data_IF_148033539731
#
_entry.id   IF_148033539731
#
_cell.length_a   1.000
_cell.length_b   1.000
_cell.length_c   1.000
_cell.angle_alpha   90.00
_cell.angle_beta   90.00
_cell.angle_gamma   90.00
#
_symmetry.space_group_name_H-M   'P 1'
#
loop_
_entity.id
_entity.type
_entity.pdbx_description
1 polymer ?
#
# COMPACT_ATOMS: atom_id res chain seq x y z
N UNK A 1 -7.01 16.25 -39.46
CA UNK A 1 -6.97 15.29 -40.80
C UNK A 1 -5.10 15.44 -41.48
N UNK A 2 -4.43 14.72 -41.02
CA UNK A 2 -2.78 14.33 -41.45
C UNK A 2 -2.71 14.91 -43.07
N UNK A 3 -1.22 15.48 -43.04
CA UNK A 3 -0.90 16.40 -43.60
C UNK A 3 -0.44 15.52 -45.28
N UNK A 4 -0.36 13.98 -44.94
CA UNK A 4 -0.38 13.22 -46.22
C UNK A 4 -1.21 13.06 -46.74
N UNK A 5 -2.44 12.84 -46.24
CA UNK A 5 -3.90 12.85 -46.68
C UNK A 5 -4.20 14.24 -47.80
N UNK A 6 -4.00 15.15 -47.12
CA UNK A 6 -4.06 16.63 -47.77
C UNK A 6 -3.03 16.52 -48.73
N UNK A 7 -1.76 15.68 -49.44
CA UNK A 7 -1.24 15.54 -50.06
C UNK A 7 -1.26 14.56 -51.38
N UNK A 8 -2.16 13.95 -51.18
CA UNK A 8 -3.04 13.17 -52.31
C UNK A 8 -3.37 13.81 -53.27
N UNK A 9 -3.95 14.89 -52.29
CA UNK A 9 -5.18 16.20 -53.71
C UNK A 9 -4.41 16.86 -54.69
N UNK A 10 -4.35 16.80 -55.73
CA UNK A 10 -3.40 18.08 -56.82
C UNK A 10 -4.19 18.92 -56.30
N UNK A 11 -3.26 20.49 -56.16
CA UNK A 11 -3.88 21.21 -55.68
C UNK A 11 -4.37 21.97 -57.07
N UNK A 12 -4.41 21.32 -58.37
CA UNK A 12 -5.41 21.92 -59.44
C UNK A 12 -6.14 20.62 -59.70
N UNK A 13 -6.15 19.81 -59.43
CA UNK A 13 -7.57 18.85 -59.11
C UNK A 13 -7.05 17.59 -60.17
N UNK A 14 -5.50 17.44 -60.63
CA UNK A 14 -4.59 16.97 -61.73
C UNK A 14 -5.03 15.18 -61.16
N UNK A 15 -5.51 14.60 -61.81
CA UNK A 15 -5.99 12.74 -61.66
C UNK A 15 -5.16 12.61 -61.95
N UNK A 16 -4.32 12.56 -62.56
CA UNK A 16 -3.00 11.69 -63.08
C UNK A 16 -1.90 12.14 -62.06
N UNK A 17 -1.80 13.79 -61.61
CA UNK A 17 -0.36 13.54 -60.16
C UNK A 17 -1.31 13.27 -59.22
N UNK A 18 -2.62 13.21 -59.03
CA UNK A 18 -2.62 12.76 -57.79
C UNK A 18 -2.66 11.05 -57.60
N UNK A 19 -2.93 10.42 -58.53
CA UNK A 19 -2.81 8.67 -59.48
C UNK A 19 -1.12 8.35 -59.05
N UNK A 20 -0.02 9.43 -59.24
CA UNK A 20 1.06 8.80 -59.18
C UNK A 20 1.56 9.38 -57.70
N UNK A 21 1.36 10.47 -57.01
CA UNK A 21 1.63 10.48 -55.78
C UNK A 21 1.28 9.44 -55.05
N UNK A 22 -0.66 8.95 -54.95
CA UNK A 22 -1.28 7.74 -54.25
C UNK A 22 0.00 6.46 -54.33
N UNK A 23 0.21 5.95 -55.42
CA UNK A 23 1.22 5.03 -56.00
C UNK A 23 2.63 5.28 -55.29
N UNK A 24 3.07 6.24 -55.22
CA UNK A 24 4.60 6.39 -54.21
C UNK A 24 4.41 6.63 -53.00
N UNK A 25 3.15 7.08 -52.68
CA UNK A 25 2.69 6.81 -51.11
C UNK A 25 2.50 5.41 -50.88
N UNK A 26 1.95 4.72 -51.42
CA UNK A 26 1.64 3.33 -51.68
C UNK A 26 3.16 2.28 -51.18
N UNK A 27 3.69 2.88 -51.99
CA UNK A 27 5.30 1.96 -52.47
C UNK A 27 6.03 2.35 -51.28
N UNK A 28 5.83 3.49 -50.47
CA UNK A 28 6.81 3.71 -49.69
C UNK A 28 6.19 3.14 -48.29
N UNK A 29 4.87 3.36 -48.41
CA UNK A 29 4.32 3.09 -47.19
C UNK A 29 4.13 1.05 -46.82
N UNK A 30 4.52 0.34 -48.11
CA UNK A 30 4.83 -0.71 -47.83
C UNK A 30 6.19 -1.20 -48.00
N UNK A 31 6.99 -0.46 -48.15
CA UNK A 31 8.57 -0.51 -47.76
C UNK A 31 8.38 -0.43 -46.21
N UNK A 32 8.23 0.63 -45.82
CA UNK A 32 7.97 1.21 -44.36
C UNK A 32 7.89 -0.02 -43.41
N UNK A 33 6.73 -0.97 -44.01
CA UNK A 33 6.14 -2.05 -43.57
C UNK A 33 7.15 -3.11 -42.72
N UNK A 34 8.10 -3.62 -43.73
CA UNK A 34 9.54 -3.94 -43.62
C UNK A 34 10.79 -3.72 -42.60
N UNK A 35 10.60 -2.23 -43.07
CA UNK A 35 11.31 -1.40 -42.51
C UNK A 35 11.72 -1.45 -41.20
N UNK A 36 10.97 -0.76 -40.79
CA UNK A 36 10.53 -0.45 -39.26
C UNK A 36 11.05 -1.90 -38.16
N UNK A 37 9.79 -3.08 -38.91
CA UNK A 37 9.96 -4.19 -38.01
C UNK A 37 11.74 -4.36 -37.95
N UNK A 38 12.83 -4.60 -39.33
CA UNK A 38 13.97 -4.53 -39.22
C UNK A 38 14.77 -3.58 -38.71
N UNK A 39 14.50 -2.24 -38.26
CA UNK A 39 15.29 -1.53 -37.41
C UNK A 39 14.80 -1.50 -36.31
N UNK A 40 13.85 -2.67 -35.71
CA UNK A 40 13.89 -2.69 -34.34
C UNK A 40 14.02 -3.92 -33.49
N UNK A 41 13.73 -5.11 -34.50
CA UNK A 41 13.88 -5.97 -33.96
C UNK A 41 14.80 -6.75 -34.59
N UNK A 42 15.28 -6.46 -35.65
CA UNK A 42 16.80 -7.26 -36.30
C UNK A 42 18.08 -6.15 -35.77
N UNK A 43 19.40 -7.27 -35.72
CA UNK A 43 20.60 -6.60 -35.21
C UNK A 43 21.90 -7.54 -35.54
N UNK A 44 22.79 -7.08 -35.00
CA UNK A 44 24.08 -8.19 -35.98
C UNK A 44 23.91 -9.61 -35.31
N UNK A 45 23.51 -9.12 -33.83
CA UNK A 45 23.50 -10.32 -32.73
C UNK A 45 21.92 -11.19 -32.85
N UNK A 46 21.15 -11.08 -34.18
CA UNK A 46 19.93 -11.55 -33.59
C UNK A 46 19.54 -11.10 -35.63
N UNK A 47 19.56 -11.61 -36.46
CA UNK A 47 19.34 -11.16 -37.59
C UNK A 47 17.76 -11.62 -38.41
N UNK A 48 17.02 -10.72 -37.94
CA UNK A 48 15.41 -11.17 -38.99
C UNK A 48 15.53 -10.04 -39.66
N UNK A 49 14.54 -11.02 -40.69
CA UNK A 49 13.93 -10.45 -42.09
C UNK A 49 12.57 -9.76 -41.74
N UNK A 50 11.78 -8.75 -42.39
CA UNK A 50 10.55 -8.70 -42.39
C UNK A 50 10.23 -8.99 -43.97
N UNK A 51 8.85 -9.02 -44.57
CA UNK A 51 8.88 -9.05 -46.07
C UNK A 51 7.23 -8.03 -45.90
N UNK A 52 7.69 -7.39 -47.12
CA UNK A 52 6.42 -6.62 -47.64
C UNK A 52 6.22 -6.65 -49.13
N UNK A 53 5.42 -6.31 -49.80
CA UNK A 53 4.98 -6.02 -50.91
C UNK A 53 6.20 -5.93 -51.92
N UNK A 54 6.59 -4.17 -51.86
CA UNK A 54 7.70 -4.14 -52.62
C UNK A 54 9.05 -4.46 -52.18
N UNK A 55 9.57 -5.31 -50.84
CA UNK A 55 10.61 -5.74 -50.85
C UNK A 55 10.58 -7.00 -51.56
N UNK A 56 9.16 -7.56 -51.54
CA UNK A 56 8.99 -8.73 -52.22
C UNK A 56 9.23 -9.25 -53.53
N UNK A 57 8.79 -8.43 -54.48
CA UNK A 57 9.18 -7.39 -55.75
C UNK A 57 10.38 -7.33 -55.99
N UNK A 58 11.14 -6.21 -55.35
CA UNK A 58 12.62 -6.49 -55.51
C UNK A 58 13.91 -7.09 -55.15
N UNK A 59 12.92 -8.00 -54.29
CA UNK A 59 14.28 -9.33 -54.60
C UNK A 59 13.72 -10.53 -55.92
N UNK A 60 12.69 -10.40 -55.89
CA UNK A 60 11.87 -11.38 -56.97
C UNK A 60 13.04 -10.26 -58.50
N UNK A 61 13.12 -9.20 -58.78
CA UNK A 61 13.74 -9.06 -59.24
C UNK A 61 15.27 -8.36 -59.91
N UNK A 62 15.88 -8.83 -58.17
CA UNK A 62 16.96 -9.15 -58.03
C UNK A 62 18.24 -9.82 -58.40
N UNK A 63 16.65 -11.27 -58.19
CA UNK A 63 16.76 -12.73 -58.56
C UNK A 63 17.10 -13.52 -59.90
N UNK A 64 16.81 -11.82 -60.94
CA UNK A 64 16.62 -11.75 -62.22
C UNK A 64 15.36 -12.37 -62.35
N UNK A 65 14.14 -13.06 -61.64
CA UNK A 65 12.79 -13.09 -62.11
C UNK A 65 12.33 -12.15 -62.99
N UNK A 66 11.12 -12.35 -63.96
CA UNK A 66 10.32 -11.17 -63.91
C UNK A 66 9.49 -11.41 -63.75
N UNK A 67 9.17 -9.73 -63.37
CA UNK A 67 7.84 -8.99 -63.20
C UNK A 67 6.97 -8.72 -64.07
N UNK A 68 5.32 -9.22 -63.73
CA UNK A 68 4.50 -9.58 -64.53
C UNK A 68 3.73 -7.97 -64.79
N UNK A 69 2.90 -7.16 -65.65
CA UNK A 69 1.83 -6.33 -65.47
C UNK A 69 1.23 -7.47 -66.15
N UNK A 70 -0.26 -7.54 -64.87
CA UNK A 70 -1.48 -8.28 -65.58
C UNK A 70 -2.47 -7.56 -65.77
N UNK A 71 -3.24 -7.69 -66.45
CA UNK A 71 -4.12 -6.78 -67.54
C UNK A 71 -5.03 -7.22 -67.86
N UNK A 72 -6.65 -7.29 -67.93
CA UNK A 72 -7.58 -7.37 -68.62
C UNK A 72 -7.44 -8.63 -69.68
N UNK A 73 -6.50 -7.82 -70.17
CA UNK A 73 -6.19 -8.47 -72.05
C UNK A 73 -5.06 -9.78 -72.02
N UNK A 74 -3.95 -9.53 -71.09
CA UNK A 74 -3.34 -10.54 -71.20
C UNK A 74 -3.24 -11.54 -69.57
N UNK A 75 -4.39 -11.15 -69.06
CA UNK A 75 -4.62 -12.07 -67.54
C UNK A 75 -4.57 -13.97 -67.94
N UNK A 76 -5.14 -14.40 -69.20
CA UNK A 76 -5.17 -15.58 -69.34
C UNK A 76 -3.75 -16.11 -70.47
N UNK A 77 -2.75 -15.53 -70.54
CA UNK A 77 -2.19 -15.64 -70.96
C UNK A 77 -1.25 -15.51 -69.90
N UNK A 78 -0.84 -14.75 -68.65
CA UNK A 78 0.07 -14.82 -67.96
C UNK A 78 0.11 -15.60 -66.73
N UNK A 79 -1.09 -15.84 -66.48
CA UNK A 79 -1.60 -16.26 -65.34
C UNK A 79 -1.11 -18.30 -64.77
N UNK A 80 -0.74 -18.91 -66.46
CA UNK A 80 -0.44 -20.45 -66.15
C UNK A 80 0.68 -19.91 -66.33
N UNK A 81 1.15 -19.22 -66.41
CA UNK A 81 2.65 -19.15 -66.32
C UNK A 81 3.59 -18.63 -65.20
N UNK A 82 2.48 -18.27 -64.31
CA UNK A 82 3.77 -17.61 -62.92
C UNK A 82 3.33 -18.77 -62.03
N UNK A 83 4.30 -19.30 -61.53
CA UNK A 83 4.32 -20.60 -60.40
C UNK A 83 4.39 -20.18 -59.27
N UNK A 84 3.14 -19.48 -58.68
CA UNK A 84 2.70 -18.87 -57.40
C UNK A 84 1.18 -19.54 -57.14
N UNK A 85 0.63 -18.90 -55.87
CA UNK A 85 -0.27 -19.95 -55.34
C UNK A 85 -1.55 -19.72 -55.92
N UNK A 86 -2.57 -20.59 -55.87
CA UNK A 86 -4.18 -20.52 -56.59
C UNK A 86 -4.56 -19.36 -55.72
N UNK A 87 -4.47 -19.11 -54.66
CA UNK A 87 -5.41 -18.16 -54.16
C UNK A 87 -4.42 -16.50 -54.44
N UNK A 88 -3.75 -15.94 -54.83
CA UNK A 88 -3.24 -15.13 -55.41
C UNK A 88 -3.75 -14.94 -56.94
N UNK A 89 -3.39 -16.61 -57.80
CA UNK A 89 -3.88 -16.22 -58.98
C UNK A 89 -5.75 -15.84 -59.12
N UNK A 90 -6.39 -16.97 -58.00
CA UNK A 90 -7.96 -16.18 -58.10
C UNK A 90 -7.77 -14.91 -57.93
N UNK A 91 -7.58 -13.90 -56.67
CA UNK A 91 -7.70 -12.62 -56.66
C UNK A 91 -7.21 -11.76 -58.12
N UNK A 92 -5.80 -12.05 -58.65
CA UNK A 92 -5.91 -11.57 -59.36
C UNK A 92 -6.27 -11.48 -60.74
N UNK A 93 -7.36 -12.73 -60.98
CA UNK A 93 -8.31 -12.84 -61.76
C UNK A 93 -9.29 -11.89 -61.54
N UNK A 94 -9.86 -12.16 -60.59
CA UNK A 94 -10.94 -11.26 -59.55
C UNK A 94 -11.17 -9.83 -59.84
N UNK A 95 -9.61 -9.35 -59.45
CA UNK A 95 -9.29 -7.87 -59.55
C UNK A 95 -9.27 -7.34 -60.85
N UNK A 96 -9.08 -8.36 -61.88
CA UNK A 96 -8.64 -7.75 -63.30
C UNK A 96 -10.58 -8.10 -63.88
N UNK A 97 -11.12 -8.92 -63.21
CA UNK A 97 -12.62 -8.51 -63.72
C UNK A 97 -13.12 -7.07 -63.80
N UNK A 98 -12.70 -6.70 -62.20
CA UNK A 98 -13.04 -5.11 -62.28
C UNK A 98 -12.32 -4.43 -62.45
N UNK A 99 -11.57 -4.46 -63.47
CA UNK A 99 -10.64 -3.58 -64.05
C UNK A 99 -9.03 -3.02 -63.86
N UNK A 100 -9.05 -3.71 -62.65
CA UNK A 100 -7.64 -3.31 -61.79
C UNK A 100 -6.52 -3.66 -62.99
N UNK A 101 -5.37 -3.41 -62.49
CA UNK A 101 -4.15 -4.13 -63.20
C UNK A 101 -3.56 -4.51 -61.53
N UNK A 102 -2.43 -5.80 -62.10
CA UNK A 102 -1.66 -6.14 -61.21
C UNK A 102 0.07 -6.39 -61.69
N UNK A 103 0.77 -5.91 -60.38
CA UNK A 103 1.79 -6.00 -60.84
C UNK A 103 2.33 -7.49 -59.77
N UNK A 104 3.56 -8.46 -60.54
CA UNK A 104 3.49 -9.95 -59.32
C UNK A 104 4.62 -10.28 -60.26
N UNK A 105 5.83 -11.17 -59.09
CA UNK A 105 6.80 -11.79 -59.81
C UNK A 105 6.41 -13.52 -60.60
N UNK A 106 7.58 -13.99 -61.05
CA UNK A 106 6.98 -14.98 -61.79
C UNK A 106 6.72 -16.00 -60.94
N UNK A 107 7.49 -16.45 -59.95
CA UNK A 107 7.98 -17.18 -59.21
C UNK A 107 7.83 -16.89 -57.72
N UNK A 108 7.89 -17.96 -56.45
CA UNK A 108 7.49 -17.77 -55.72
C UNK A 108 9.01 -17.02 -54.84
N UNK A 109 9.51 -16.36 -54.22
CA UNK A 109 10.53 -16.02 -53.18
C UNK A 109 10.67 -15.94 -51.99
N UNK A 110 11.68 -16.73 -51.66
CA UNK A 110 12.14 -17.06 -49.79
C UNK A 110 12.58 -16.16 -49.31
N UNK A 111 12.11 -15.76 -48.02
CA UNK A 111 13.06 -14.39 -47.22
C UNK A 111 12.55 -14.76 -46.09
N UNK A 112 13.98 -14.51 -44.76
CA UNK A 112 13.32 -14.80 -43.50
C UNK A 112 12.53 -16.00 -43.10
N UNK A 113 12.64 -16.58 -43.80
CA UNK A 113 11.68 -18.24 -43.44
C UNK A 113 10.28 -18.06 -44.58
N UNK A 114 9.69 -17.40 -44.53
CA UNK A 114 9.03 -16.85 -45.48
C UNK A 114 8.79 -17.32 -46.85
N UNK A 115 7.93 -18.14 -47.81
CA UNK A 115 8.21 -18.49 -49.03
C UNK A 115 6.82 -17.93 -49.82
N UNK A 116 6.87 -16.83 -50.96
CA UNK A 116 6.00 -16.62 -51.27
C UNK A 116 6.00 -15.23 -52.51
N UNK A 117 4.78 -14.93 -53.31
CA UNK A 117 5.03 -13.48 -53.41
C UNK A 117 4.62 -12.28 -53.23
N UNK A 118 4.93 -11.17 -53.42
CA UNK A 118 4.63 -9.71 -53.10
C UNK A 118 3.84 -9.38 -54.29
N UNK A 119 2.44 -8.98 -54.44
CA UNK A 119 1.70 -8.36 -55.53
C UNK A 119 1.26 -6.82 -55.48
N UNK A 120 1.33 -6.31 -56.12
CA UNK A 120 0.28 -4.96 -56.04
C UNK A 120 -0.94 -4.67 -57.02
N UNK A 121 -2.10 -4.87 -56.28
CA UNK A 121 -2.79 -4.87 -57.64
C UNK A 121 -3.10 -3.19 -57.65
N UNK A 122 -3.67 -2.54 -58.86
CA UNK A 122 -3.75 -0.79 -58.68
C UNK A 122 -4.85 -0.65 -59.75
N UNK A 123 -5.69 0.46 -58.91
CA UNK A 123 -6.74 0.70 -60.13
C UNK A 123 -5.85 1.94 -61.00
N UNK A 124 -6.21 1.90 -62.03
CA UNK A 124 -5.84 3.21 -63.05
C UNK A 124 -6.50 3.93 -63.01
N UNK A 125 -7.48 4.16 -62.79
CA UNK A 125 -8.99 4.92 -62.40
C UNK A 125 -8.45 6.10 -61.42
N UNK A 126 -8.70 5.44 -60.33
CA UNK A 126 -8.28 6.64 -58.78
C UNK A 126 -7.01 6.10 -58.07
N UNK A 127 -5.87 5.48 -58.95
CA UNK A 127 -4.65 5.39 -58.80
C UNK A 127 -4.44 4.90 -57.22
N UNK A 128 -5.69 4.04 -56.76
CA UNK A 128 -5.99 3.48 -55.14
C UNK A 128 -4.62 1.79 -55.26
N UNK A 129 -3.67 1.35 -54.65
CA UNK A 129 -3.31 0.55 -54.90
C UNK A 129 -3.14 -0.59 -53.58
N UNK A 130 -3.74 -2.06 -53.62
CA UNK A 130 -3.34 -2.64 -52.78
C UNK A 130 -1.92 -3.54 -52.80
N UNK A 131 -1.06 -3.39 -51.52
CA UNK A 131 0.34 -3.67 -51.79
C UNK A 131 0.16 -5.17 -50.61
N UNK A 132 0.19 -6.48 -51.34
CA UNK A 132 -0.34 -7.56 -50.83
C UNK A 132 1.01 -8.81 -51.10
N UNK A 133 0.97 -9.16 -49.97
CA UNK A 133 2.16 -10.53 -50.06
C UNK A 133 1.18 -12.25 -50.03
N UNK A 134 1.37 -13.00 -50.71
CA UNK A 134 1.23 -14.58 -50.51
C UNK A 134 0.77 -14.96 -48.99
N UNK A 135 -0.10 -15.71 -48.91
CA UNK A 135 -0.57 -16.45 -47.35
C UNK A 135 -1.39 -15.21 -46.73
N UNK A 136 -2.54 -14.25 -47.95
CA UNK A 136 -3.49 -13.42 -47.16
C UNK A 136 -3.56 -12.05 -46.52
N UNK A 137 -1.91 -11.77 -45.82
CA UNK A 137 -1.49 -10.78 -45.26
C UNK A 137 -1.57 -9.73 -46.01
N UNK A 138 -2.40 -8.54 -45.76
CA UNK A 138 -1.68 -7.53 -46.32
C UNK A 138 -0.40 -6.72 -46.14
N UNK A 139 0.28 -6.72 -46.41
CA UNK A 139 1.55 -6.34 -46.35
C UNK A 139 2.71 -6.56 -45.30
N UNK A 140 2.35 -7.19 -44.40
CA UNK A 140 3.65 -7.60 -43.65
C UNK A 140 3.82 -9.09 -43.19
N UNK A 141 4.74 -9.83 -42.89
CA UNK A 141 5.35 -11.24 -42.48
C UNK A 141 6.05 -10.54 -41.59
N UNK A 142 6.07 -10.97 -40.09
CA UNK A 142 7.31 -10.96 -39.27
C UNK A 142 7.50 -12.63 -38.77
N UNK A 143 9.15 -12.74 -39.13
CA UNK A 143 9.01 -13.86 -39.02
C UNK A 143 8.70 -14.47 -37.19
N UNK A 144 8.66 -16.02 -36.72
CA UNK A 144 8.36 -16.92 -36.14
C UNK A 144 9.52 -16.29 -34.49
N UNK A 145 10.53 -16.29 -35.04
CA UNK A 145 11.74 -15.50 -33.89
C UNK A 145 11.25 -14.43 -33.31
N UNK A 146 11.30 -13.47 -34.33
CA UNK A 146 11.20 -11.80 -33.55
C UNK A 146 9.30 -12.03 -32.44
N UNK A 147 8.43 -12.78 -33.02
CA UNK A 147 7.50 -12.73 -32.00
C UNK A 147 7.45 -13.74 -30.92
N UNK A 148 8.32 -14.55 -31.20
CA UNK A 148 8.62 -15.39 -29.43
C UNK A 148 9.31 -14.51 -29.07
N UNK A 149 10.58 -13.68 -29.02
CA UNK A 149 11.51 -12.31 -28.51
C UNK A 149 10.35 -11.95 -28.05
N UNK A 150 9.20 -10.98 -28.39
CA UNK A 150 7.74 -9.94 -28.12
C UNK A 150 7.34 -10.46 -26.82
N UNK A 151 7.05 -11.88 -26.97
CA UNK A 151 6.17 -12.52 -26.09
C UNK A 151 7.51 -13.02 -24.95
N UNK A 152 8.29 -13.20 -25.09
CA UNK A 152 9.36 -13.28 -24.07
C UNK A 152 9.31 -11.86 -23.11
N UNK A 153 9.66 -11.30 -23.87
CA UNK A 153 9.93 -10.04 -23.00
C UNK A 153 8.49 -9.13 -22.48
N UNK A 154 7.73 -9.52 -22.84
CA UNK A 154 6.14 -9.47 -22.48
C UNK A 154 6.30 -9.92 -20.88
N UNK A 155 6.71 -11.48 -21.23
CA UNK A 155 6.05 -12.16 -20.01
C UNK A 155 7.46 -11.56 -18.92
N UNK A 156 8.60 -11.50 -19.17
CA UNK A 156 9.85 -10.48 -18.27
C UNK A 156 9.26 -9.59 -17.43
N UNK A 157 8.12 -8.43 -18.75
CA UNK A 157 8.02 -7.33 -17.83
C UNK A 157 6.68 -7.31 -16.83
N UNK A 158 6.04 -8.48 -17.09
CA UNK A 158 4.76 -8.83 -16.27
C UNK A 158 5.59 -9.29 -14.61
N UNK A 159 6.44 -10.06 -15.01
CA UNK A 159 7.06 -10.85 -13.99
C UNK A 159 7.63 -9.94 -12.88
N UNK A 160 8.32 -8.60 -13.51
CA UNK A 160 9.10 -7.66 -12.45
C UNK A 160 8.16 -7.02 -12.56
N UNK A 161 6.82 -6.46 -12.86
CA UNK A 161 5.79 -6.11 -12.16
C UNK A 161 5.60 -6.36 -11.11
N UNK A 162 5.08 -7.52 -11.22
CA UNK A 162 4.48 -8.77 -9.84
C UNK A 162 5.73 -8.38 -8.70
N UNK A 163 7.08 -8.90 -9.45
CA UNK A 163 7.61 -8.34 -8.26
C UNK A 163 7.56 -7.23 -7.50
N UNK A 164 8.05 -6.06 -8.23
CA UNK A 164 7.81 -4.79 -7.43
C UNK A 164 6.77 -4.36 -7.02
N UNK A 165 5.23 -5.04 -7.19
CA UNK A 165 4.29 -4.88 -6.18
C UNK A 165 4.60 -5.54 -4.95
N UNK A 166 4.67 -6.69 -5.03
CA UNK A 166 4.82 -7.67 -3.70
C UNK A 166 5.47 -6.98 -2.86
N UNK A 167 7.24 -6.52 -3.50
CA UNK A 167 7.88 -5.70 -2.54
C UNK A 167 7.37 -5.03 -1.93
N UNK A 168 7.00 -3.96 -2.85
CA UNK A 168 6.19 -2.72 -1.95
C UNK A 168 4.86 -2.98 -1.08
N UNK A 169 4.06 -4.18 -1.42
CA UNK A 169 2.89 -4.12 -0.68
C UNK A 169 3.39 -5.00 1.02
N UNK A 170 4.46 -5.91 0.89
CA UNK A 170 5.47 -6.01 2.33
C UNK A 170 5.97 -5.12 3.03
N UNK A 171 6.75 -4.24 1.79
CA UNK A 171 7.16 -2.77 2.97
C UNK A 171 6.13 -1.96 3.66
N UNK A 172 4.98 -1.69 3.08
CA UNK A 172 3.97 -0.94 3.60
C UNK A 172 3.49 -1.70 5.00
N UNK A 173 3.24 -2.94 5.11
CA UNK A 173 3.29 -3.91 5.59
C UNK A 173 3.86 -3.75 7.26
N UNK A 174 5.10 -3.87 6.60
CA UNK A 174 5.87 -3.70 7.82
C UNK A 174 5.81 -2.42 8.34
N UNK A 175 6.04 -1.04 7.76
CA UNK A 175 5.66 0.26 8.55
C UNK A 175 4.60 0.31 9.18
N UNK A 176 3.15 -0.49 8.70
CA UNK A 176 2.11 -0.41 9.41
C UNK A 176 2.26 -1.25 11.09
N UNK A 177 3.23 -2.47 10.66
CA UNK A 177 3.49 -3.06 11.83
C UNK A 177 4.31 -2.42 13.01
N UNK A 178 5.35 -1.70 12.20
CA UNK A 178 6.41 -1.44 13.08
C UNK A 178 5.44 0.44 14.05
N UNK A 179 4.55 0.48 13.24
CA UNK A 179 3.87 2.47 13.65
C UNK A 179 3.11 1.50 14.77
N UNK A 180 2.49 0.16 14.50
CA UNK A 180 0.88 -0.40 15.55
C UNK A 180 2.09 -0.42 16.96
N UNK A 181 3.16 -1.24 16.45
CA UNK A 181 4.32 -1.17 18.10
C UNK A 181 4.67 -0.17 18.41
N UNK A 182 4.97 0.68 18.11
CA UNK A 182 5.41 2.01 18.70
C UNK A 182 4.29 2.55 19.26
N UNK A 183 3.19 2.82 18.49
CA UNK A 183 1.85 3.59 19.23
C UNK A 183 1.33 2.66 20.31
N UNK A 184 1.75 1.16 20.88
CA UNK A 184 1.35 0.35 22.01
C UNK A 184 2.16 0.67 23.01
N UNK A 185 3.89 0.41 22.02
CA UNK A 185 4.28 0.52 23.61
C UNK A 185 4.27 2.12 24.10
N UNK A 186 3.83 3.02 23.71
CA UNK A 186 3.73 4.90 24.21
C UNK A 186 2.66 4.69 25.16
N UNK A 187 1.77 3.72 24.95
CA UNK A 187 0.49 3.40 25.72
C UNK A 187 0.76 2.68 26.74
N UNK A 188 1.27 2.07 26.80
CA UNK A 188 2.10 1.14 27.59
C UNK A 188 2.83 1.67 28.67
N UNK A 189 4.12 2.70 28.27
CA UNK A 189 4.74 3.19 29.03
C UNK A 189 3.98 4.30 29.93
N UNK A 190 2.86 5.11 29.16
CA UNK A 190 2.28 5.82 30.01
C UNK A 190 1.78 5.58 30.85
N UNK A 191 1.07 4.51 30.79
CA UNK A 191 -0.22 3.58 32.18
C UNK A 191 0.77 3.32 33.18
N UNK A 192 2.26 3.02 32.73
CA UNK A 192 2.76 2.67 33.83
C UNK A 192 3.80 4.18 34.53
N UNK A 193 3.87 5.35 34.22
CA UNK A 193 4.12 6.18 34.22
C UNK A 193 2.76 7.07 35.50
N UNK A 194 1.50 7.09 34.73
CA UNK A 194 0.44 7.49 35.65
C UNK A 194 0.10 6.74 37.17
N UNK A 195 0.84 5.21 36.80
CA UNK A 195 0.52 4.53 37.99
C UNK A 195 1.59 4.67 38.63
N UNK A 196 3.02 4.78 38.76
CA UNK A 196 3.91 5.49 39.68
C UNK A 196 3.61 6.35 40.51
N UNK A 197 3.26 7.86 39.46
CA UNK A 197 3.26 8.65 40.20
C UNK A 197 1.81 8.84 41.20
N UNK A 198 0.41 8.05 41.05
CA UNK A 198 -0.43 7.90 42.06
C UNK A 198 -0.52 7.40 43.06
N UNK A 199 1.42 6.54 43.03
CA UNK A 199 1.44 5.40 44.08
C UNK A 199 2.45 6.23 44.92
N UNK A 200 3.38 7.45 44.39
CA UNK A 200 4.22 8.69 44.73
C UNK A 200 3.31 9.25 45.59
N UNK A 201 2.18 10.35 44.83
CA UNK A 201 0.94 10.74 45.54
C UNK A 201 0.43 9.92 46.89
N UNK A 202 -0.02 9.02 46.92
CA UNK A 202 -0.54 8.22 48.14
C UNK A 202 0.80 8.15 49.21
N UNK A 203 1.48 8.05 48.64
CA UNK A 203 2.46 7.29 49.65
C UNK A 203 2.97 8.70 50.29
N UNK A 204 2.64 10.33 49.65
CA UNK A 204 3.14 11.80 50.23
C UNK A 204 1.88 11.86 51.21
N UNK A 205 0.47 11.64 51.16
CA UNK A 205 -0.36 11.96 51.61
C UNK A 205 -0.44 10.72 53.22
N UNK A 206 -0.05 9.81 52.82
CA UNK A 206 -0.12 9.23 54.14
C UNK A 206 1.51 9.77 55.14
N UNK A 207 2.11 9.61 54.10
CA UNK A 207 3.60 10.71 55.51
C UNK A 207 2.71 11.90 55.90
N UNK A 208 1.75 12.82 55.24
CA UNK A 208 1.37 13.88 55.27
C UNK A 208 0.63 13.63 56.99
N UNK A 209 -0.36 12.31 56.64
CA UNK A 209 -1.32 12.85 58.22
C UNK A 209 -0.74 11.71 59.04
N UNK A 210 0.76 11.27 58.89
CA UNK A 210 1.82 10.41 60.11
C UNK A 210 2.14 11.77 60.84
N UNK A 211 2.82 12.47 59.92
CA UNK A 211 3.37 13.87 60.66
C UNK A 211 2.56 14.79 61.51
N UNK A 212 1.28 14.89 60.95
CA UNK A 212 0.17 15.71 61.62
C UNK A 212 -0.20 15.11 62.85
N UNK A 213 -0.45 13.58 62.84
CA UNK A 213 -0.62 12.72 64.53
C UNK A 213 0.73 12.72 65.29
N UNK A 214 1.71 12.97 64.53
CA UNK A 214 3.03 12.52 65.64
C UNK A 214 2.77 14.12 66.18
N UNK A 215 2.89 15.59 65.70
CA UNK A 215 2.77 17.14 66.22
C UNK A 215 1.33 17.36 67.03
N UNK A 216 0.62 16.75 66.42
CA UNK A 216 -0.48 16.88 67.35
C UNK A 216 -0.63 15.84 69.14
N UNK A 217 0.02 14.50 68.80
CA UNK A 217 0.28 13.90 70.16
C UNK A 217 1.82 14.02 70.93
N UNK A 218 2.62 15.06 69.95
CA UNK A 218 3.80 15.26 71.06
C UNK A 218 3.09 16.94 72.12
N UNK A 219 2.21 17.92 71.39
CA UNK A 219 1.50 18.83 71.84
C UNK A 219 0.18 18.55 73.02
N UNK A 220 -0.36 17.14 72.95
CA UNK A 220 -0.81 16.77 74.29
C UNK A 220 0.03 16.49 75.42
N UNK A 221 0.99 15.96 75.11
CA UNK A 221 2.23 15.01 76.05
C UNK A 221 2.71 16.48 76.71
N UNK A 222 3.02 17.49 76.08
CA UNK A 222 3.54 18.76 76.30
C UNK A 222 2.58 19.17 77.37
N UNK A 223 1.27 19.39 77.17
CA UNK A 223 0.14 20.37 77.62
C UNK A 223 -0.46 19.33 79.21
N UNK A 224 0.28 18.08 79.03
CA UNK A 224 -0.20 17.00 80.41
C UNK A 224 1.07 17.52 81.27
N UNK A 225 2.29 17.72 80.87
CA UNK A 225 3.42 17.56 81.25
C UNK A 225 3.40 19.66 81.97
N UNK A 226 3.02 20.53 81.90
CA UNK A 226 3.09 21.43 81.85
C UNK A 226 1.68 22.06 82.91
N UNK A 227 0.18 21.43 83.01
CA UNK A 227 -0.43 21.15 84.12
C UNK A 227 0.06 20.49 85.32
N UNK A 228 0.43 19.54 85.03
CA UNK A 228 1.00 18.61 86.49
C UNK A 228 2.02 19.34 87.22
N UNK A 229 3.15 20.22 86.22
CA UNK A 229 4.53 20.73 87.19
C UNK A 229 3.44 22.36 87.77
N UNK A 230 2.19 22.64 87.19
CA UNK A 230 1.71 24.02 87.84
C UNK A 230 1.25 23.33 88.79
N UNK A 231 0.31 21.80 89.11
CA UNK A 231 -0.18 21.61 89.98
C UNK A 231 1.11 21.69 91.30
N UNK A 232 1.89 20.39 91.30
CA UNK A 232 2.58 20.34 91.68
C UNK A 232 3.21 21.77 92.80
N UNK A 233 3.44 22.99 91.49
CA UNK A 233 3.73 24.14 92.30
C UNK A 233 2.57 24.69 93.47
N UNK A 234 1.74 24.64 93.21
CA UNK A 234 0.17 25.10 93.54
C UNK A 234 0.46 23.96 94.91
N UNK A 235 0.37 22.43 95.02
CA UNK A 235 0.35 22.25 96.69
C UNK A 235 1.48 22.52 96.96
N UNK A 236 3.16 22.69 96.51
CA UNK A 236 4.09 23.19 97.25
C UNK A 236 3.59 24.33 98.24
N UNK A 237 3.53 25.50 97.63
CA UNK A 237 3.11 26.81 98.21
C UNK A 237 1.84 26.73 99.10
N UNK A 238 1.15 25.85 98.79
CA UNK A 238 0.02 25.77 100.18
C UNK A 238 0.45 24.81 101.16
N UNK A 239 1.01 23.76 101.04
CA UNK A 239 2.17 23.22 102.01
C UNK A 239 3.11 23.98 102.76
N UNK A 240 3.65 24.70 101.90
CA UNK A 240 4.64 25.86 102.65
C UNK A 240 3.68 27.11 103.78
N UNK A 241 2.35 27.66 103.29
CA UNK A 241 1.78 28.47 103.82
C UNK A 241 1.05 27.68 104.97
N UNK A 242 0.80 26.72 104.68
CA UNK A 242 0.22 25.70 106.09
C UNK A 242 1.31 25.48 107.11
N UNK A 243 2.52 25.19 106.63
CA UNK A 243 4.08 25.20 107.75
C UNK A 243 4.41 26.34 108.15
N UNK A 244 4.02 27.49 107.26
CA UNK A 244 4.32 28.56 108.15
C UNK A 244 3.05 29.74 108.89
N UNK A 245 1.82 29.03 108.24
CA UNK A 245 0.73 29.20 109.60
C UNK A 245 0.66 28.45 111.12
N UNK A 246 0.92 27.67 110.71
CA UNK A 246 1.53 26.33 111.86
C UNK A 246 2.59 27.07 112.80
N UNK A 247 3.54 27.54 112.38
CA UNK A 247 4.75 28.02 112.97
C UNK A 247 4.58 29.32 113.83
N UNK A 248 3.87 30.08 113.28
CA UNK A 248 2.99 31.22 113.84
C UNK A 248 2.01 31.39 114.95
N UNK A 249 1.25 30.19 114.80
CA UNK A 249 0.78 29.51 116.16
C UNK A 249 -0.63 30.05 115.61
N UNK A 250 -1.55 29.92 114.45
CA UNK A 250 -2.09 30.74 114.07
C UNK A 250 -3.80 29.62 113.72
N UNK A 251 -2.96 28.48 113.67
CA UNK A 251 -3.12 27.05 113.86
C UNK A 251 -3.06 26.27 114.51
N UNK A 252 -3.98 25.37 115.37
CA UNK A 252 -3.71 24.51 116.15
C UNK A 252 -4.47 22.99 116.04
N UNK A 253 -2.90 21.99 115.47
CA UNK A 253 -2.87 20.33 114.97
C UNK A 253 -3.61 19.86 115.26
N UNK A 254 -4.53 20.03 116.44
CA UNK A 254 -4.82 19.00 117.59
C UNK A 254 -6.76 19.24 117.94
N UNK A 255 -7.01 20.18 116.89
CA UNK A 255 -8.76 20.68 117.19
C UNK A 255 -9.59 19.53 115.79
N UNK A 256 -8.51 19.31 115.00
CA UNK A 256 -9.21 18.01 113.95
C UNK A 256 -9.70 16.89 114.40
N UNK A 257 -10.56 16.38 115.24
CA UNK A 257 -11.07 15.04 115.91
C UNK A 257 -12.14 14.42 114.50
N UNK A 258 -11.06 13.35 114.91
CA UNK A 258 -11.73 11.85 113.86
C UNK A 258 -13.41 11.85 114.22
N UNK A 259 -14.63 11.91 113.37
CA UNK A 259 -15.39 11.22 113.75
C UNK A 259 -16.06 10.44 113.11
N UNK A 260 -14.89 9.28 113.95
CA UNK A 260 -15.39 7.50 114.15
C UNK A 260 -16.87 7.38 114.12
N UNK A 261 -17.56 7.32 113.12
CA UNK A 261 -18.96 6.37 113.01
C UNK A 261 -19.19 5.43 113.49
N UNK A 262 -18.82 4.55 114.52
CA UNK A 262 -18.75 3.18 114.96
C UNK A 262 -19.70 2.22 114.27
N UNK A 263 -19.13 1.07 113.55
CA UNK A 263 -20.00 0.10 113.17
C UNK A 263 -20.04 -0.47 113.68
N UNK A 264 -21.55 -0.86 114.44
CA UNK A 264 -22.18 -1.97 114.35
C UNK A 264 -22.84 -2.98 113.89
N UNK A 265 -22.10 -4.26 114.43
CA UNK A 265 -22.98 -5.72 114.07
C UNK A 265 -23.87 -5.91 114.43
N UNK A 266 -25.05 -6.62 114.08
CA UNK A 266 -25.52 -7.97 114.93
C UNK A 266 -25.75 -8.97 114.07
N UNK A 267 -25.30 -10.04 114.22
CA UNK A 267 -25.38 -11.73 114.18
C UNK A 267 -26.49 -12.02 114.85
N UNK A 268 -27.89 -12.27 114.42
CA UNK A 268 -28.37 -13.26 114.94
C UNK A 268 -29.28 -14.01 113.59
N UNK A 269 -28.66 -15.58 113.86
CA UNK A 269 -29.21 -16.69 112.80
C UNK A 269 -30.50 -16.75 113.78
N UNK A 270 -31.99 -17.08 112.46
CA UNK A 270 -32.85 -17.46 112.53
C UNK A 270 -33.24 -18.20 110.95
N UNK A 271 -33.57 -19.53 110.77
CA UNK A 271 -34.18 -20.17 109.51
C UNK A 271 -34.85 -19.96 108.41
N UNK A 272 -34.44 -20.67 107.58
CA UNK A 272 -35.33 -20.88 106.05
C UNK A 272 -37.06 -20.43 105.78
N UNK A 273 -37.44 -20.22 104.83
CA UNK A 273 -37.35 -21.28 103.99
C UNK A 273 -37.83 -21.18 102.24
N UNK A 274 -38.00 -21.76 101.47
CA UNK A 274 -37.94 -22.04 100.33
C UNK A 274 -38.74 -21.25 99.74
N UNK A 275 -39.57 -20.90 98.54
CA UNK A 275 -39.94 -21.39 97.37
C UNK A 275 -40.41 -20.17 96.30
N UNK A 276 -40.00 -20.82 95.09
CA UNK A 276 -39.70 -19.58 93.67
C UNK A 276 -41.30 -19.67 93.40
N UNK A 277 -41.52 -18.37 92.57
CA UNK A 277 -42.55 -18.15 91.79
C UNK A 277 -42.43 -16.79 91.10
N UNK A 278 -42.12 -16.51 90.19
CA UNK A 278 -42.25 -16.43 88.91
C UNK A 278 -43.23 -15.22 88.54
N UNK A 279 -42.96 -14.26 87.86
CA UNK A 279 -44.08 -13.44 87.13
C UNK A 279 -44.18 -11.99 87.13
N UNK A 280 -44.08 -11.52 85.94
CA UNK A 280 -44.65 -10.26 85.75
C UNK A 280 -44.07 -9.15 85.91
N UNK A 281 -43.94 -8.02 85.00
CA UNK A 281 -44.48 -7.52 83.95
C UNK A 281 -42.57 -6.36 83.68
#
# INVERSE_FOLDING_TARGET
MNAVAQSLWSKNNDVQIANTIGQQVGMMTSAWEHRIPEMLFSNEENPGEAVSAVKALAIASAEGQRIYQVTFENVNAVLPVLNISTEVKNEIRDSKAVGKKATVSQNNITVGGWTGVGYIITDPETGAGAYRISGGANGGFISDGIITFMKGALLTLALVGLLICAVLALFCAFLLLTLFLWIVGTILTSIVIIKSLLLISLGLVALGITCTGLVAGSGLVAAWFITSLRAAKITATILFVLTFLMDRGIIDPTSCQIAEARIISPKRKVKLDFSLRSLYA
#
